data_IF_870357137339
#
_entry.id   IF_870357137339
#
_cell.length_a   1.000
_cell.length_b   1.000
_cell.length_c   1.000
_cell.angle_alpha   90.00
_cell.angle_beta   90.00
_cell.angle_gamma   90.00
#
_symmetry.space_group_name_H-M   'P 1'
#
loop_
_entity.id
_entity.type
_entity.pdbx_description
1 polymer ?
#
# COMPACT_ATOMS: atom_id res chain seq x y z
N UNK A 1 11.44 9.73 11.97
CA UNK A 1 12.76 9.13 10.80
C UNK A 1 12.72 7.83 11.33
N UNK A 2 12.38 6.20 10.36
CA UNK A 2 12.88 5.08 10.91
C UNK A 2 13.88 5.24 9.42
N UNK A 3 14.73 4.12 9.94
CA UNK A 3 15.57 3.84 8.76
C UNK A 3 15.13 2.98 8.47
N UNK A 4 15.43 2.45 7.45
CA UNK A 4 14.86 1.36 6.22
C UNK A 4 16.49 0.46 5.99
N UNK A 5 17.32 0.54 7.16
CA UNK A 5 18.47 -0.53 6.85
C UNK A 5 19.45 -0.29 6.32
N UNK A 6 20.85 -0.60 6.28
CA UNK A 6 22.09 -0.45 5.96
C UNK A 6 23.02 0.80 6.38
N UNK A 7 23.77 1.19 5.61
CA UNK A 7 24.22 2.68 5.73
C UNK A 7 24.07 4.05 5.88
N UNK A 8 23.39 4.66 7.21
CA UNK A 8 23.33 5.86 7.32
C UNK A 8 23.24 6.99 6.56
N UNK A 9 24.42 7.24 6.19
CA UNK A 9 24.87 8.19 5.43
C UNK A 9 24.03 9.25 4.50
N UNK A 10 22.90 8.13 4.10
CA UNK A 10 21.98 9.52 2.68
C UNK A 10 20.43 9.54 3.75
N UNK A 11 20.03 10.53 3.40
CA UNK A 11 19.08 11.19 4.46
C UNK A 11 17.82 10.27 3.43
N UNK A 12 17.84 9.77 2.45
CA UNK A 12 16.68 9.53 1.61
C UNK A 12 16.53 7.94 1.70
N UNK A 13 17.25 7.25 2.57
CA UNK A 13 17.24 6.09 3.41
C UNK A 13 16.43 5.54 4.51
N UNK A 14 15.70 7.37 5.23
CA UNK A 14 15.13 7.11 5.92
C UNK A 14 13.47 7.08 5.75
N UNK A 15 12.90 6.34 5.93
CA UNK A 15 10.81 6.59 6.34
C UNK A 15 10.78 7.66 7.36
N UNK A 16 9.76 8.70 6.14
CA UNK A 16 9.12 9.91 7.01
C UNK A 16 7.93 8.97 7.34
N UNK A 17 7.69 9.01 8.79
CA UNK A 17 6.47 8.68 9.38
C UNK A 17 5.67 9.88 10.28
N UNK A 18 4.39 10.25 9.60
CA UNK A 18 3.55 11.11 10.05
C UNK A 18 2.76 10.59 11.15
N UNK A 19 3.21 10.95 12.68
CA UNK A 19 2.26 10.36 13.62
C UNK A 19 1.07 11.77 14.04
N UNK A 20 -0.16 10.75 13.73
CA UNK A 20 -1.65 11.56 13.73
C UNK A 20 -1.82 11.58 15.61
N UNK A 21 -2.49 12.77 15.43
CA UNK A 21 -2.94 12.56 17.12
C UNK A 21 -4.15 12.04 16.86
N UNK A 22 -4.75 11.27 18.49
CA UNK A 22 -5.54 10.40 18.42
C UNK A 22 -6.89 10.51 17.66
N UNK A 23 -7.00 11.83 18.06
CA UNK A 23 -8.84 12.55 17.85
C UNK A 23 -8.37 11.99 15.68
N UNK A 24 -7.46 12.33 15.55
CA UNK A 24 -7.48 12.21 13.58
C UNK A 24 -7.52 10.92 13.84
N UNK A 25 -6.45 10.35 13.92
CA UNK A 25 -6.87 8.40 13.85
C UNK A 25 -7.99 7.91 14.53
N UNK A 26 -8.71 8.42 14.81
CA UNK A 26 -10.24 8.05 15.32
C UNK A 26 -11.29 8.16 14.01
N UNK A 27 -10.95 9.77 13.49
CA UNK A 27 -11.60 10.34 12.41
C UNK A 27 -11.06 9.37 10.82
N UNK A 28 -9.77 9.06 10.85
CA UNK A 28 -9.61 8.36 9.62
C UNK A 28 -10.13 6.96 9.64
N UNK A 29 -9.77 6.61 10.95
CA UNK A 29 -10.62 4.66 10.54
C UNK A 29 -12.12 5.01 10.32
N UNK A 30 -12.97 5.74 11.42
CA UNK A 30 -14.13 5.88 10.74
C UNK A 30 -14.55 6.19 9.09
N UNK A 31 -13.93 6.98 9.12
CA UNK A 31 -13.89 7.30 7.54
C UNK A 31 -13.52 5.65 6.37
N UNK A 32 -12.48 5.14 6.90
CA UNK A 32 -11.96 3.95 6.17
C UNK A 32 -13.23 2.80 6.41
N UNK A 33 -13.90 2.46 7.60
CA UNK A 33 -14.60 1.74 7.63
C UNK A 33 -15.74 1.93 7.05
N UNK A 34 -16.53 3.13 6.76
CA UNK A 34 -17.63 3.76 5.57
C UNK A 34 -17.05 3.62 4.26
N UNK A 35 -15.96 3.88 4.08
CA UNK A 35 -15.58 3.25 2.19
C UNK A 35 -15.45 2.03 2.45
N UNK A 36 -14.89 1.18 3.01
CA UNK A 36 -14.65 -0.32 2.99
C UNK A 36 -15.74 -0.87 2.60
N UNK A 37 -17.18 -0.48 2.75
CA UNK A 37 -18.27 -0.67 2.25
C UNK A 37 -18.38 -0.90 0.60
N UNK A 38 -18.04 0.44 0.24
CA UNK A 38 -17.92 0.72 -1.14
C UNK A 38 -16.89 0.28 -2.18
N UNK A 39 -15.41 0.43 -1.41
CA UNK A 39 -14.75 -0.25 -1.91
C UNK A 39 -14.96 -1.19 -2.96
N UNK A 40 -15.01 -2.26 -2.89
CA UNK A 40 -15.49 -3.42 -3.63
C UNK A 40 -16.27 -3.28 -4.61
N UNK A 41 -17.25 -2.43 -5.13
CA UNK A 41 -17.74 -2.06 -6.03
C UNK A 41 -16.71 -0.89 -7.09
N UNK A 42 -16.07 0.21 -6.39
CA UNK A 42 -15.04 1.24 -7.36
C UNK A 42 -13.66 0.35 -7.48
N UNK A 43 -13.46 -0.71 -7.30
CA UNK A 43 -11.68 -1.34 -7.37
C UNK A 43 -11.93 -2.14 -8.35
N UNK A 44 -11.11 -2.63 -9.12
CA UNK A 44 -10.97 -4.04 -9.91
C UNK A 44 -10.71 -5.09 -9.21
N UNK A 45 -11.09 -6.18 -9.32
CA UNK A 45 -10.82 -7.50 -8.81
C UNK A 45 -9.15 -7.59 -8.70
N UNK A 46 -8.38 -6.86 -9.88
CA UNK A 46 -7.13 -7.09 -9.76
C UNK A 46 -6.44 -6.48 -8.84
N UNK A 47 -6.74 -5.69 -8.35
CA UNK A 47 -6.17 -4.73 -7.27
C UNK A 47 -6.11 -5.25 -5.67
N UNK A 48 -5.54 -5.98 -5.33
CA UNK A 48 -5.20 -6.73 -3.87
C UNK A 48 -4.48 -6.12 -3.26
N UNK A 49 -3.61 -4.95 -3.12
CA UNK A 49 -3.14 -4.08 -2.06
C UNK A 49 -3.62 -3.67 -1.03
N UNK A 50 -3.83 -4.18 -0.07
CA UNK A 50 -4.62 -2.89 1.23
C UNK A 50 -6.32 -3.03 1.11
N UNK A 51 -6.69 -3.83 0.27
CA UNK A 51 -7.74 -4.24 0.39
C UNK A 51 -8.31 -5.85 1.40
N UNK A 52 -9.51 -5.57 2.10
CA UNK A 52 -9.68 -6.37 2.97
C UNK A 52 -10.22 -7.72 2.29
N UNK A 53 -9.90 -9.04 2.66
CA UNK A 53 -10.14 -10.17 1.84
C UNK A 53 -9.66 -10.67 0.80
N UNK A 54 -8.72 -9.89 0.54
CA UNK A 54 -7.59 -9.90 -0.37
C UNK A 54 -6.18 -10.15 0.06
N UNK A 55 -5.85 -11.10 -0.54
CA UNK A 55 -3.74 -11.23 0.18
C UNK A 55 -3.17 -11.50 -1.14
N UNK A 56 -1.62 -11.22 -0.77
CA UNK A 56 -0.55 -11.12 -2.00
C UNK A 56 -0.95 -11.99 -2.75
N UNK A 57 -1.07 -13.29 -2.35
CA UNK A 57 -1.16 -14.61 -2.98
C UNK A 57 -1.69 -14.74 -4.30
N UNK A 58 -3.35 -13.93 -3.83
CA UNK A 58 -3.83 -14.02 -4.90
C UNK A 58 -3.94 -12.84 -6.48
N UNK A 59 -2.36 -12.55 -6.35
CA UNK A 59 -1.48 -11.86 -7.61
C UNK A 59 -0.74 -12.54 -8.17
N UNK A 60 -0.71 -13.83 -7.44
CA UNK A 60 0.36 -15.21 -8.49
C UNK A 60 -0.29 -16.03 -9.27
N UNK A 61 -0.74 -15.29 -10.66
CA UNK A 61 -1.07 -16.27 -12.03
C UNK A 61 -0.11 -17.24 -11.94
N UNK A 62 -0.49 -18.42 -11.59
CA UNK A 62 -0.03 -19.63 -12.66
C UNK A 62 -0.80 -19.60 -14.09
N UNK A 63 0.56 -19.36 -14.96
CA UNK A 63 0.39 -19.20 -16.43
C UNK A 63 0.91 -20.40 -16.79
N UNK A 64 0.59 -21.08 -17.35
CA UNK A 64 1.96 -22.19 -18.20
C UNK A 64 2.13 -21.40 -19.65
N UNK A 65 2.25 -20.43 -19.70
CA UNK A 65 2.60 -19.21 -21.18
C UNK A 65 3.69 -18.11 -20.76
N UNK A 66 4.96 -18.34 -21.91
CA UNK A 66 5.89 -16.92 -21.79
C UNK A 66 4.86 -15.72 -21.91
N UNK A 67 5.23 -15.27 -20.30
CA UNK A 67 4.49 -13.66 -20.59
C UNK A 67 5.88 -13.11 -20.06
N UNK A 68 5.57 -12.20 -20.49
CA UNK A 68 6.78 -10.62 -19.97
C UNK A 68 5.68 -9.89 -18.81
N UNK A 69 6.32 -10.58 -18.10
CA UNK A 69 5.78 -8.82 -16.74
C UNK A 69 6.13 -7.75 -16.44
N UNK A 70 5.76 -6.78 -16.77
CA UNK A 70 6.47 -5.54 -16.21
C UNK A 70 6.12 -4.95 -14.69
N UNK A 71 7.34 -5.14 -13.95
CA UNK A 71 7.56 -4.44 -12.97
C UNK A 71 7.45 -2.97 -12.49
N UNK A 72 6.68 -2.24 -12.18
CA UNK A 72 6.33 -1.27 -11.97
C UNK A 72 6.42 -0.78 -10.82
N UNK A 73 7.03 0.07 -10.17
CA UNK A 73 6.87 0.82 -8.79
C UNK A 73 6.80 2.22 -8.59
N UNK A 74 6.18 2.64 -8.19
CA UNK A 74 6.75 4.14 -7.51
C UNK A 74 7.55 4.81 -6.43
N UNK A 75 8.16 5.58 -6.92
CA UNK A 75 9.15 6.28 -5.75
C UNK A 75 8.71 6.91 -4.74
N UNK A 76 8.40 6.44 -3.95
CA UNK A 76 7.86 7.38 -2.78
C UNK A 76 6.06 7.78 -2.82
N UNK A 77 5.22 6.47 -2.85
CA UNK A 77 3.94 7.05 -3.53
C UNK A 77 3.65 7.93 -2.41
N UNK A 78 3.76 7.92 -1.19
CA UNK A 78 2.71 9.29 -0.21
C UNK A 78 3.79 10.15 0.10
N UNK A 79 4.89 10.51 -0.50
CA UNK A 79 5.48 11.94 -0.22
C UNK A 79 5.35 13.18 -1.27
N UNK A 80 4.17 12.81 -2.15
CA UNK A 80 4.14 13.89 -3.31
C UNK A 80 2.25 13.93 -3.36
#
# INVERSE_FOLDING_TARGET
>A
LISKGGATTNIRKYWTITTLSSTYRMAAKTLTNRLQSVLSSCIRPTQTGFVKDRYILDNTKESNQDLVIPLLDFEKAYDR
#
